data_IF_182320191884
#
_entry.id   IF_182320191884
#
_cell.length_a   1.000
_cell.length_b   1.000
_cell.length_c   1.000
_cell.angle_alpha   90.00
_cell.angle_beta   90.00
_cell.angle_gamma   90.00
#
_symmetry.space_group_name_H-M   'P 1'
#
loop_
_entity.id
_entity.type
_entity.pdbx_description
1 polymer ?
#
# COMPACT_ATOMS: atom_id res chain seq x y z
N UNK A 1 -4.75 13.75 -14.24
CA UNK A 1 -4.19 12.29 -14.84
C UNK A 1 -3.17 11.80 -16.14
N UNK A 2 -1.88 11.83 -15.67
CA UNK A 2 -1.81 11.38 -17.01
C UNK A 2 -2.06 9.69 -17.31
N UNK A 3 -2.12 9.37 -18.66
CA UNK A 3 -2.18 8.20 -19.16
C UNK A 3 -1.48 7.28 -18.88
N UNK A 4 -0.17 7.56 -18.71
CA UNK A 4 0.99 7.09 -18.12
C UNK A 4 1.24 6.23 -16.49
N UNK A 5 0.50 6.91 -15.85
CA UNK A 5 0.64 6.82 -14.34
C UNK A 5 -0.59 5.75 -13.76
N UNK A 6 -1.33 5.91 -14.86
CA UNK A 6 -2.75 4.79 -14.52
C UNK A 6 -2.63 3.71 -15.04
N UNK A 7 -1.88 3.80 -16.46
CA UNK A 7 -1.45 2.20 -16.84
C UNK A 7 -0.36 1.60 -15.98
N UNK A 8 0.60 1.75 -14.75
CA UNK A 8 1.25 1.46 -14.19
C UNK A 8 0.63 0.62 -13.06
N UNK A 9 -0.59 1.47 -12.84
CA UNK A 9 -1.27 1.64 -11.36
C UNK A 9 -2.21 0.46 -11.48
N UNK A 10 -2.55 -0.09 -12.86
CA UNK A 10 -3.49 -1.42 -13.53
C UNK A 10 -2.43 -2.16 -13.66
N UNK A 11 -1.39 -2.20 -13.78
CA UNK A 11 -0.23 -3.47 -14.26
C UNK A 11 0.26 -3.68 -12.72
N UNK A 12 0.05 -2.87 -11.48
CA UNK A 12 0.65 -3.11 -10.23
C UNK A 12 -0.36 -3.74 -9.19
N UNK A 13 -1.56 -3.55 -9.81
CA UNK A 13 -2.53 -3.49 -8.75
C UNK A 13 -2.96 -5.27 -9.01
N UNK A 14 -2.97 -5.39 -11.19
CA UNK A 14 -3.10 -6.96 -11.50
C UNK A 14 -1.76 -8.06 -10.80
N UNK A 15 -0.62 -7.38 -10.66
CA UNK A 15 0.59 -7.93 -10.32
C UNK A 15 0.33 -8.61 -8.50
N UNK A 16 -0.12 -7.66 -8.08
CA UNK A 16 -0.16 -7.53 -6.36
C UNK A 16 -1.74 -8.86 -6.17
N UNK A 17 -2.82 -8.69 -6.75
CA UNK A 17 -3.68 -9.71 -6.94
C UNK A 17 -2.96 -11.07 -7.12
N UNK A 18 -2.08 -11.45 -8.30
CA UNK A 18 -1.49 -12.17 -8.37
C UNK A 18 -1.14 -12.92 -7.37
N UNK A 19 -0.03 -12.01 -6.46
CA UNK A 19 0.75 -11.96 -5.60
C UNK A 19 0.03 -12.75 -4.24
N UNK A 20 -1.38 -11.55 -3.97
CA UNK A 20 -1.91 -12.49 -3.15
C UNK A 20 -2.54 -13.91 -2.94
N UNK A 21 -2.85 -14.06 -4.20
CA UNK A 21 -3.30 -15.37 -4.55
C UNK A 21 -2.35 -16.46 -4.57
N UNK A 22 -1.13 -16.35 -4.88
CA UNK A 22 0.27 -16.74 -4.44
C UNK A 22 0.58 -17.36 -3.39
N UNK A 23 0.24 -16.38 -2.30
CA UNK A 23 0.06 -16.34 -0.67
C UNK A 23 -0.25 -16.68 -0.03
N UNK A 24 -1.90 -17.09 -0.38
CA UNK A 24 -2.69 -17.69 0.01
C UNK A 24 -2.13 -19.29 -0.04
N UNK A 25 -2.07 -19.59 -1.52
CA UNK A 25 -1.72 -20.66 -2.01
C UNK A 25 -0.49 -21.33 -1.04
N UNK A 26 0.40 -20.45 -1.00
CA UNK A 26 1.84 -20.95 0.04
C UNK A 26 1.12 -20.91 1.66
N UNK A 27 0.52 -20.16 2.49
CA UNK A 27 0.09 -21.17 2.91
C UNK A 27 -0.58 -21.78 3.21
N UNK A 28 -1.41 -22.36 2.27
CA UNK A 28 -2.67 -23.71 2.41
C UNK A 28 -1.66 -24.87 2.42
N UNK A 29 -0.66 -25.22 1.22
CA UNK A 29 0.50 -25.72 1.15
C UNK A 29 1.39 -25.83 2.24
N UNK A 30 1.19 -24.71 3.39
CA UNK A 30 2.11 -24.80 4.68
C UNK A 30 1.33 -25.37 5.69
N UNK A 31 0.15 -25.12 5.45
CA UNK A 31 -0.73 -25.84 6.87
C UNK A 31 -1.13 -27.12 6.63
N UNK A 32 -0.79 -27.65 5.38
CA UNK A 32 -1.06 -28.92 4.87
C UNK A 32 0.01 -29.70 5.24
N UNK A 33 1.27 -28.66 4.92
CA UNK A 33 2.54 -29.93 5.63
C UNK A 33 2.57 -29.73 7.07
N UNK A 34 2.23 -28.72 7.85
CA UNK A 34 2.26 -28.97 9.15
C UNK A 34 1.36 -29.91 9.96
N UNK A 35 0.28 -30.70 9.37
CA UNK A 35 -0.54 -31.74 9.57
C UNK A 35 -0.06 -32.53 9.84
N UNK A 36 1.14 -32.97 9.12
CA UNK A 36 1.63 -34.70 8.67
C UNK A 36 3.16 -34.33 9.44
N UNK A 37 3.98 -32.98 9.49
CA UNK A 37 5.13 -33.02 10.30
C UNK A 37 4.72 -33.55 11.77
N UNK A 38 6.05 -33.21 12.58
CA UNK A 38 6.07 -33.87 14.02
C UNK A 38 6.77 -32.93 14.83
N UNK A 39 5.65 -32.41 15.78
CA UNK A 39 6.51 -31.07 16.60
C UNK A 39 7.35 -30.89 17.49
N UNK A 40 8.50 -30.04 17.38
CA UNK A 40 9.42 -29.98 17.68
C UNK A 40 10.43 -30.20 16.99
N UNK A 41 10.52 -30.52 15.43
CA UNK A 41 11.50 -30.77 14.55
C UNK A 41 11.54 -29.39 13.70
N UNK A 42 13.19 -29.56 13.29
CA UNK A 42 13.43 -28.02 12.15
C UNK A 42 12.42 -28.43 11.50
N UNK A 43 11.49 -29.28 10.61
CA UNK A 43 10.70 -28.99 9.77
C UNK A 43 9.20 -28.24 9.92
N UNK A 44 8.47 -28.11 11.40
CA UNK A 44 7.83 -27.67 11.94
C UNK A 44 8.41 -25.96 11.99
N UNK A 45 9.63 -25.58 12.96
CA UNK A 45 9.84 -24.53 12.50
C UNK A 45 9.76 -23.29 11.39
N UNK A 46 10.40 -24.68 10.24
CA UNK A 46 10.41 -23.92 8.89
C UNK A 46 8.86 -23.70 8.39
N UNK A 47 8.29 -24.74 8.60
CA UNK A 47 6.62 -24.20 7.84
C UNK A 47 6.15 -23.09 8.71
N UNK A 48 6.24 -22.98 10.16
CA UNK A 48 6.01 -21.64 10.73
C UNK A 48 6.39 -20.80 10.05
N UNK A 49 7.63 -20.51 10.01
CA UNK A 49 8.36 -19.32 9.21
C UNK A 49 7.85 -19.19 7.76
N UNK A 50 7.38 -20.00 7.44
CA UNK A 50 7.09 -19.98 5.71
C UNK A 50 5.45 -19.52 5.88
N UNK A 51 4.27 -19.76 6.80
CA UNK A 51 3.34 -19.04 7.06
C UNK A 51 3.51 -17.91 7.47
N UNK A 52 4.21 -17.65 8.13
CA UNK A 52 4.42 -15.97 8.56
C UNK A 52 4.76 -15.03 7.20
N UNK A 53 5.52 -15.73 6.13
CA UNK A 53 6.26 -14.96 4.84
C UNK A 53 5.27 -14.45 4.62
N UNK A 54 3.88 -15.73 3.86
CA UNK A 54 2.66 -16.00 3.17
C UNK A 54 1.74 -15.29 3.59
N UNK A 55 1.57 -14.67 5.06
CA UNK A 55 0.72 -13.94 5.58
C UNK A 55 1.05 -12.52 5.32
N UNK A 56 2.59 -12.48 5.43
CA UNK A 56 3.14 -11.04 5.24
C UNK A 56 2.79 -10.42 3.86
N UNK A 57 3.42 -10.76 2.57
CA UNK A 57 2.86 -11.53 1.93
C UNK A 57 1.46 -10.67 1.15
N UNK A 58 0.43 -11.54 1.58
CA UNK A 58 -0.82 -11.16 1.31
C UNK A 58 -1.41 -9.52 2.11
N UNK A 59 -0.54 -9.51 3.34
CA UNK A 59 -1.28 -8.20 4.12
C UNK A 59 -0.76 -7.00 2.79
N UNK A 60 0.99 -7.44 2.44
CA UNK A 60 1.53 -6.15 1.62
C UNK A 60 0.75 -6.06 0.25
N UNK A 61 0.41 -7.13 0.09
CA UNK A 61 -0.60 -6.95 -1.39
C UNK A 61 -1.47 -6.80 -1.44
N UNK A 62 -2.97 -6.57 -0.36
CA UNK A 62 -3.76 -5.86 0.32
C UNK A 62 -3.75 -4.74 -0.13
N UNK A 63 -2.97 -4.32 0.92
CA UNK A 63 -2.37 -2.80 1.19
C UNK A 63 -1.90 -2.07 -0.47
N UNK A 64 -0.85 -2.59 -1.04
CA UNK A 64 -0.75 -2.44 -2.44
C UNK A 64 -2.37 -2.04 -3.27
N UNK A 65 -3.07 -3.10 -3.33
CA UNK A 65 -4.58 -2.87 -4.11
C UNK A 65 -5.23 -1.99 -3.31
N UNK A 66 -5.21 -1.70 -2.21
CA UNK A 66 -5.93 -0.13 -1.75
C UNK A 66 -5.77 0.95 -1.36
N UNK A 67 -4.31 0.87 -1.60
CA UNK A 67 -3.26 2.38 -2.28
C UNK A 67 -3.66 2.50 -3.46
N UNK A 68 -3.76 1.64 -3.97
CA UNK A 68 -3.94 2.06 -5.63
C UNK A 68 -5.74 2.61 -5.35
N UNK A 69 -6.66 2.24 -4.91
CA UNK A 69 -8.29 2.59 -5.20
C UNK A 69 -7.81 4.03 -4.39
N UNK A 70 -7.04 4.37 -2.81
CA UNK A 70 -6.99 5.62 -2.49
C UNK A 70 -5.93 7.00 -3.24
N UNK A 71 -6.41 7.49 -4.64
CA UNK A 71 -5.84 8.32 -5.72
C UNK A 71 -6.47 9.49 -4.98
N UNK A 72 -7.75 9.77 -3.79
CA UNK A 72 -7.81 10.86 -3.71
C UNK A 72 -7.87 10.59 -2.16
N UNK A 73 -6.44 10.82 -1.94
CA UNK A 73 -6.19 11.46 -0.97
C UNK A 73 -6.55 13.03 -0.29
N UNK A 74 -7.05 13.65 -1.58
CA UNK A 74 -7.59 14.97 -1.09
C UNK A 74 -8.47 15.43 -0.38
N UNK A 75 -9.83 14.26 0.08
CA UNK A 75 -10.44 14.13 0.48
C UNK A 75 -10.32 14.05 2.00
N UNK A 76 -9.36 13.36 2.62
CA UNK A 76 -8.97 13.56 4.00
C UNK A 76 -8.32 14.34 4.17
N UNK A 77 -7.86 15.07 3.77
CA UNK A 77 -6.74 16.47 4.12
C UNK A 77 -7.35 17.84 4.15
N UNK A 78 -7.36 18.42 5.66
CA UNK A 78 -7.71 20.05 5.40
C UNK A 78 -7.09 20.71 4.68
N UNK A 79 -7.04 21.60 3.76
CA UNK A 79 -5.99 21.75 3.18
C UNK A 79 -6.06 23.38 3.71
N UNK A 80 -4.85 23.86 4.18
CA UNK A 80 -4.80 25.71 4.45
C UNK A 80 -5.14 26.09 3.49
N UNK A 81 -6.19 26.63 2.87
CA UNK A 81 -6.36 27.24 1.49
C UNK A 81 -7.67 27.74 2.12
N UNK A 82 -7.95 28.82 1.11
CA UNK A 82 -9.06 29.79 0.92
C UNK A 82 -9.71 29.82 -0.32
N UNK A 83 -10.91 29.12 -0.59
CA UNK A 83 -11.69 29.77 -1.91
C UNK A 83 -11.34 28.54 -2.75
N UNK A 84 -12.19 28.35 -4.39
CA UNK A 84 -11.66 27.73 -5.52
C UNK A 84 -10.15 28.00 -5.76
N UNK A 85 -10.48 29.50 -6.55
CA UNK A 85 -9.26 29.91 -7.32
C UNK A 85 -8.43 31.34 -5.85
N UNK A 86 -10.03 31.98 -5.41
CA UNK A 86 -9.46 32.47 -4.88
C UNK A 86 -10.46 33.20 -3.68
N UNK A 87 -9.90 33.82 -2.40
CA UNK A 87 -10.85 34.72 -1.40
C UNK A 87 -12.03 35.10 -2.28
N UNK A 88 -11.86 35.68 -3.68
CA UNK A 88 -12.61 36.47 -4.79
C UNK A 88 -13.92 35.65 -4.82
N UNK A 89 -14.04 34.73 -4.36
CA UNK A 89 -15.49 33.53 -5.47
C UNK A 89 -15.92 33.52 -4.27
N UNK A 90 -16.33 34.18 -3.17
CA UNK A 90 -16.89 34.48 -1.59
C UNK A 90 -17.80 35.61 -2.12
N UNK A 91 -16.79 36.71 -2.64
CA UNK A 91 -17.13 38.36 -2.63
C UNK A 91 -17.96 38.65 -3.93
N UNK A 92 -17.57 37.81 -5.29
CA UNK A 92 -18.35 37.42 -6.32
C UNK A 92 -19.57 36.87 -6.32
N UNK A 93 -19.89 36.18 -4.73
CA UNK A 93 -21.29 35.66 -5.09
C UNK A 93 -22.08 36.15 -4.05
N UNK A 94 -21.41 37.42 -3.30
CA UNK A 94 -22.02 38.22 -2.48
C UNK A 94 -22.10 37.61 -0.88
N UNK A 95 -21.21 36.85 -0.92
CA UNK A 95 -20.81 35.82 0.31
C UNK A 95 -19.82 36.21 1.26
N UNK A 96 -19.96 35.91 2.86
CA UNK A 96 -18.81 36.78 3.71
C UNK A 96 -18.13 35.48 3.95
N UNK A 97 -16.50 36.16 3.39
CA UNK A 97 -15.34 34.92 3.74
C UNK A 97 -15.76 33.82 4.87
N UNK A 98 -15.66 32.44 4.93
CA UNK A 98 -16.01 31.93 6.39
C UNK A 98 -14.61 31.89 7.25
N UNK A 99 -15.05 31.55 8.58
CA UNK A 99 -14.42 31.41 9.48
C UNK A 99 -12.91 30.52 9.24
N UNK A 100 -13.53 29.51 8.45
CA UNK A 100 -12.50 28.47 8.19
C UNK A 100 -11.19 28.54 7.11
N UNK A 101 -11.50 29.98 6.35
CA UNK A 101 -10.34 30.50 5.83
C UNK A 101 -9.01 31.18 6.47
N UNK A 102 -9.37 31.27 7.71
CA UNK A 102 -8.62 31.77 8.83
C UNK A 102 -7.61 31.03 9.82
N UNK A 103 -6.16 31.26 9.96
CA UNK A 103 -5.97 31.04 10.94
C UNK A 103 -6.86 30.98 12.25
N UNK A 104 -6.64 29.64 13.00
CA UNK A 104 -7.10 29.88 14.46
C UNK A 104 -8.54 30.43 14.49
N UNK A 105 -9.30 30.46 13.35
CA UNK A 105 -10.80 30.70 13.18
C UNK A 105 -11.19 32.54 13.07
N UNK A 106 -9.89 32.93 13.40
CA UNK A 106 -9.95 34.68 13.54
C UNK A 106 -10.15 35.36 12.57
N UNK A 107 -11.50 35.94 12.45
CA UNK A 107 -11.58 37.17 11.42
C UNK A 107 -10.93 38.12 10.87
N UNK A 108 -9.39 37.91 10.68
CA UNK A 108 -8.13 38.74 11.00
C UNK A 108 -7.05 38.83 9.27
N UNK A 109 -7.44 39.73 8.51
CA UNK A 109 -6.79 39.73 7.27
C UNK A 109 -5.47 39.36 7.03
N UNK A 110 -4.53 39.42 8.02
CA UNK A 110 -3.18 38.92 7.96
C UNK A 110 -3.38 37.33 8.54
N UNK A 111 -4.41 36.95 9.06
CA UNK A 111 -4.39 35.55 9.12
C UNK A 111 -5.00 35.00 8.07
N UNK A 112 -4.79 35.36 6.87
CA UNK A 112 -6.05 34.70 6.04
C UNK A 112 -5.24 33.88 5.39
N UNK A 113 -5.59 32.16 4.67
CA UNK A 113 -4.96 31.97 3.71
C UNK A 113 -5.21 32.53 2.37
N UNK A 114 -4.07 32.62 1.94
CA UNK A 114 -3.51 33.57 0.61
C UNK A 114 -3.84 32.20 -0.56
N UNK A 115 -3.61 31.11 -0.26
CA UNK A 115 -3.24 30.12 -1.01
C UNK A 115 -4.65 29.27 -1.69
N UNK A 116 -5.01 29.15 -3.05
CA UNK A 116 -6.26 28.68 -3.82
C UNK A 116 -6.11 27.19 -3.06
N UNK A 117 -7.13 26.32 -3.32
CA UNK A 117 -7.81 25.22 -2.97
C UNK A 117 -7.43 24.60 -4.06
N UNK A 118 -8.05 24.91 -4.73
CA UNK A 118 -7.55 24.34 -6.47
C UNK A 118 -6.12 23.82 -6.38
N UNK A 119 -5.02 24.74 -6.37
CA UNK A 119 -3.77 25.11 -6.28
C UNK A 119 -3.02 23.66 -5.17
N UNK A 120 -3.58 24.19 -4.23
CA UNK A 120 -3.85 22.92 -3.24
C UNK A 120 -3.49 21.78 -2.93
N UNK A 121 -4.55 21.51 -3.75
CA UNK A 121 -5.02 19.96 -4.34
C UNK A 121 -4.58 19.92 -5.51
N UNK A 122 -3.74 20.34 -6.42
CA UNK A 122 -3.22 19.76 -7.47
C UNK A 122 -1.97 19.48 -7.13
N UNK A 123 -1.10 20.42 -6.33
CA UNK A 123 0.26 20.36 -5.93
C UNK A 123 0.73 19.23 -4.91
N UNK A 124 -0.19 19.02 -4.13
CA UNK A 124 -0.29 17.75 -3.24
C UNK A 124 -0.63 16.09 -3.93
N UNK A 125 -1.86 16.47 -4.91
CA UNK A 125 -1.82 15.31 -5.77
C UNK A 125 -0.82 15.57 -6.38
N UNK A 126 0.21 15.65 -6.94
CA UNK A 126 1.49 15.95 -8.06
C UNK A 126 2.17 15.09 -7.48
N UNK A 127 2.65 15.73 -6.23
CA UNK A 127 3.26 14.92 -5.10
C UNK A 127 3.57 13.84 -4.24
N UNK A 128 1.92 13.67 -3.95
CA UNK A 128 1.52 12.50 -3.44
C UNK A 128 1.66 11.01 -4.92
N UNK A 129 2.00 11.90 -6.14
CA UNK A 129 1.91 10.36 -7.08
C UNK A 129 3.15 10.23 -7.33
N UNK A 130 4.16 10.65 -6.98
CA UNK A 130 5.25 10.50 -7.37
C UNK A 130 5.81 9.49 -5.98
N UNK A 131 5.61 10.10 -4.92
CA UNK A 131 6.13 9.51 -3.82
C UNK A 131 4.79 7.98 -3.69
N UNK A 132 3.48 7.93 -4.46
CA UNK A 132 2.93 6.82 -4.05
C UNK A 132 3.87 5.73 -5.36
N UNK A 133 4.26 6.16 -6.38
CA UNK A 133 5.19 4.95 -7.02
C UNK A 133 6.39 4.77 -6.66
N UNK A 134 6.75 5.61 -6.02
CA UNK A 134 8.48 4.81 -5.79
C UNK A 134 7.89 4.00 -4.47
N UNK A 135 7.08 3.95 -3.80
CA UNK A 135 7.18 3.54 -2.21
C UNK A 135 6.18 1.74 -2.95
N UNK A 136 5.29 1.96 -3.90
CA UNK A 136 4.62 0.97 -4.38
C UNK A 136 6.18 -0.30 -5.11
N UNK A 137 6.84 0.56 -6.03
CA UNK A 137 8.02 -0.58 -6.10
C UNK A 137 8.76 -0.82 -5.57
N UNK A 138 9.01 -0.45 -3.96
CA UNK A 138 9.90 -0.68 -2.56
C UNK A 138 9.32 -1.74 -2.56
N UNK A 139 7.77 -1.40 -2.06
CA UNK A 139 7.04 -3.00 -2.08
C UNK A 139 7.22 -4.07 -2.50
N UNK A 140 7.04 -3.82 -3.74
CA UNK A 140 6.97 -4.82 -4.77
C UNK A 140 8.29 -5.77 -4.89
N UNK A 141 9.56 -4.85 -5.02
CA UNK A 141 11.08 -5.84 -4.44
C UNK A 141 11.29 -6.83 -3.34
N UNK A 142 10.14 -6.28 -2.01
CA UNK A 142 10.31 -6.83 -1.06
C UNK A 142 9.40 -8.05 -0.88
N UNK A 143 8.34 -7.84 -1.81
CA UNK A 143 7.18 -9.27 -1.88
C UNK A 143 7.86 -10.65 -3.00
N UNK A 144 8.98 -9.64 -4.04
CA UNK A 144 9.26 -10.56 -4.66
C UNK A 144 10.84 -11.91 -4.10
N UNK A 145 11.40 -10.57 -3.19
CA UNK A 145 12.02 -10.83 -2.40
C UNK A 145 11.29 -12.20 -1.57
N UNK A 146 10.83 -12.10 -0.79
CA UNK A 146 9.84 -12.86 0.49
C UNK A 146 9.38 -14.24 -0.52
N UNK A 147 9.22 -14.30 -1.64
CA UNK A 147 8.51 -15.08 -2.10
C UNK A 147 9.60 -16.00 -2.57
N UNK A 148 10.91 -15.84 -2.94
CA UNK A 148 12.26 -16.05 -3.37
C UNK A 148 12.69 -16.73 -2.43
N UNK A 149 12.56 -15.87 -0.95
CA UNK A 149 13.23 -17.23 0.50
C UNK A 149 12.22 -18.00 0.77
N UNK A 150 10.87 -18.04 0.58
CA UNK A 150 9.67 -19.14 0.94
C UNK A 150 9.71 -19.85 -0.09
N UNK A 151 9.88 -20.05 -1.30
CA UNK A 151 10.34 -20.92 -2.42
C UNK A 151 11.56 -21.57 -2.45
N UNK A 152 12.64 -21.16 -1.84
CA UNK A 152 13.55 -21.97 -1.58
C UNK A 152 13.77 -22.70 -0.07
N UNK A 153 13.23 -22.10 1.06
CA UNK A 153 12.86 -22.84 2.01
C UNK A 153 12.17 -23.76 1.72
N UNK A 154 10.75 -23.76 1.33
CA UNK A 154 9.93 -24.97 1.05
C UNK A 154 10.66 -25.72 0.07
N UNK A 155 11.79 -25.72 -1.08
CA UNK A 155 12.67 -26.54 -1.98
C UNK A 155 13.62 -27.32 -0.96
N UNK A 156 14.37 -26.94 0.05
CA UNK A 156 15.27 -27.10 1.29
C UNK A 156 14.56 -28.27 2.01
N UNK A 157 13.45 -27.93 2.18
CA UNK A 157 12.60 -29.08 2.91
C UNK A 157 12.07 -30.11 2.63
N UNK A 158 11.68 -30.06 1.44
CA UNK A 158 11.39 -31.00 0.58
C UNK A 158 12.28 -31.93 -0.02
N UNK A 159 13.66 -31.51 0.06
CA UNK A 159 14.65 -32.18 -0.54
C UNK A 159 15.40 -32.59 1.29
N UNK A 160 15.57 -32.47 1.97
CA UNK A 160 15.77 -32.86 3.61
C UNK A 160 14.85 -33.67 4.06
N UNK A 161 13.89 -33.60 3.74
CA UNK A 161 12.48 -34.91 3.73
C UNK A 161 13.18 -36.10 2.71
N UNK A 162 12.98 -35.92 1.66
CA UNK A 162 13.77 -36.67 0.39
C UNK A 162 14.45 -37.58 1.23
N UNK A 163 15.76 -36.71 1.43
CA UNK A 163 17.11 -37.51 2.35
C UNK A 163 16.48 -38.30 3.37
N UNK A 164 15.97 -38.04 4.23
CA UNK A 164 15.37 -38.66 5.58
C UNK A 164 14.70 -39.79 4.96
N UNK A 165 14.03 -39.94 3.75
CA UNK A 165 13.10 -41.31 3.28
C UNK A 165 13.82 -42.15 3.01
N UNK A 166 15.18 -42.01 2.87
CA UNK A 166 16.01 -42.78 2.10
C UNK A 166 17.39 -43.71 2.88
N UNK A 167 17.40 -43.09 4.33
CA UNK A 167 18.33 -43.62 5.24
C UNK A 167 17.68 -44.31 6.15
N UNK A 168 15.72 -44.72 6.13
CA UNK A 168 15.62 -45.55 6.50
C UNK A 168 14.89 -46.83 5.99
#
# INVERSE_FOLDING_TARGET
MNCQTTFYNIVLNIINTVLSLLGVGLIALSVYELNISTPGTFEHIAVIIQIFIGSFLILTSFLGCFGACRESLGLIWSYYCCGKNSTQDYISMGKFIPTSCYQNYERIDSKRYTKSCLEAVQENAAKSAHIGSSVKWTLFLFEVLALGIASLLGINLRNERRRRLFEN
#
